data_IF_299789973356
#
_entry.id   IF_299789973356
#
_cell.length_a   1.000
_cell.length_b   1.000
_cell.length_c   1.000
_cell.angle_alpha   90.00
_cell.angle_beta   90.00
_cell.angle_gamma   90.00
#
_symmetry.space_group_name_H-M   'P 1'
#
loop_
_entity.id
_entity.type
_entity.pdbx_description
1 polymer ?
#
# COMPACT_ATOMS: atom_id res chain seq x y z
N UNK A 1 -9.00 15.60 -1.94
CA UNK A 1 -7.37 15.69 -1.84
C UNK A 1 -6.65 14.64 -0.94
N UNK A 2 -5.96 13.49 -1.03
CA UNK A 2 -5.68 13.07 0.30
C UNK A 2 -4.65 13.53 1.13
N UNK A 3 -4.87 13.72 2.39
CA UNK A 3 -4.49 14.14 3.30
C UNK A 3 -3.20 13.46 3.72
N UNK A 4 -2.28 14.27 4.03
CA UNK A 4 -0.53 14.32 4.38
C UNK A 4 -0.34 13.09 5.38
N UNK A 5 -1.96 12.93 6.72
CA UNK A 5 -1.75 11.58 6.95
C UNK A 5 -2.06 10.50 6.39
N UNK A 6 -3.12 10.44 5.08
CA UNK A 6 -3.38 9.32 4.36
C UNK A 6 -2.25 9.03 3.40
N UNK A 7 -1.34 9.70 3.49
CA UNK A 7 -0.17 9.39 2.21
C UNK A 7 1.12 9.01 3.36
N UNK A 8 1.27 8.84 4.50
CA UNK A 8 1.95 8.83 5.61
C UNK A 8 1.84 7.07 5.50
N UNK A 9 0.66 6.96 6.28
CA UNK A 9 -0.38 5.48 6.51
C UNK A 9 0.21 4.83 5.26
N UNK A 10 -0.33 4.93 4.45
CA UNK A 10 0.02 4.48 3.32
C UNK A 10 1.94 3.90 2.91
N UNK A 11 2.25 4.99 3.15
CA UNK A 11 3.80 4.92 2.87
C UNK A 11 4.00 3.92 4.33
N UNK A 12 3.77 4.06 5.13
CA UNK A 12 3.58 2.83 6.54
C UNK A 12 3.62 1.78 6.12
N UNK A 13 2.79 1.47 5.71
CA UNK A 13 2.37 0.03 5.25
C UNK A 13 3.41 -0.42 4.18
N UNK A 14 3.40 0.52 3.21
CA UNK A 14 4.49 0.11 1.77
C UNK A 14 5.75 -0.92 2.98
N UNK A 15 6.49 0.42 3.67
CA UNK A 15 7.59 -0.12 4.25
C UNK A 15 7.41 -1.34 5.26
N UNK A 16 6.21 -1.73 5.63
CA UNK A 16 5.95 -2.98 6.43
C UNK A 16 5.80 -4.14 5.67
N UNK A 17 5.26 -3.98 4.55
CA UNK A 17 5.03 -5.10 3.34
C UNK A 17 6.55 -5.75 2.75
N UNK A 18 6.93 -4.17 2.46
CA UNK A 18 8.40 -4.41 1.96
C UNK A 18 9.80 -5.18 2.72
N UNK A 19 9.45 -4.71 4.24
CA UNK A 19 10.35 -5.54 5.16
C UNK A 19 10.13 -7.09 5.80
N UNK A 20 9.17 -7.42 4.73
CA UNK A 20 8.15 -9.21 4.67
C UNK A 20 6.92 -9.40 5.70
N UNK A 21 6.55 -7.94 5.99
CA UNK A 21 5.17 -7.81 7.13
C UNK A 21 4.27 -8.64 5.90
N UNK A 22 3.07 -9.10 6.97
CA UNK A 22 1.84 -9.93 6.16
C UNK A 22 0.65 -8.86 6.37
N UNK A 23 0.04 -8.93 5.64
CA UNK A 23 -2.06 -8.43 5.71
C UNK A 23 -2.65 -9.15 6.12
N UNK A 24 -3.48 -8.67 6.68
CA UNK A 24 -4.77 -9.29 6.74
C UNK A 24 -5.15 -9.27 5.56
N UNK A 25 -6.58 -10.18 5.29
CA UNK A 25 -7.37 -10.01 4.25
C UNK A 25 -7.95 -8.73 3.97
N UNK A 26 -8.78 -8.24 5.14
CA UNK A 26 -9.13 -6.91 5.40
C UNK A 26 -7.77 -5.41 5.13
N UNK A 27 -6.82 -5.54 5.34
CA UNK A 27 -6.03 -4.59 5.08
C UNK A 27 -5.60 -4.63 3.63
N UNK A 28 -5.50 -5.76 3.35
CA UNK A 28 -5.17 -6.70 1.64
C UNK A 28 -6.07 -5.68 0.71
N UNK A 29 -7.96 -5.79 1.07
CA UNK A 29 -8.67 -5.13 0.94
C UNK A 29 -8.47 -3.52 0.19
N UNK A 30 -8.39 -3.64 1.35
CA UNK A 30 -7.99 -1.60 1.56
C UNK A 30 -7.16 -0.60 0.77
N UNK A 31 -6.31 -1.18 0.51
CA UNK A 31 -4.59 -0.96 -0.01
C UNK A 31 -5.22 -1.33 -1.35
N UNK A 32 -5.66 -2.23 -1.94
CA UNK A 32 -5.96 -2.73 -3.46
C UNK A 32 -7.44 -1.58 -3.48
N UNK A 33 -8.14 -1.28 -2.95
CA UNK A 33 -8.89 -0.50 -2.99
C UNK A 33 -8.35 1.15 -3.37
N UNK A 34 -7.40 1.37 -2.70
CA UNK A 34 -6.69 2.85 -2.52
C UNK A 34 -6.04 2.68 -3.96
N UNK A 35 -5.56 2.06 -4.34
CA UNK A 35 -4.73 1.74 -6.19
C UNK A 35 -5.74 1.80 -7.00
N UNK A 36 -6.73 0.95 -6.78
CA UNK A 36 -7.64 0.86 -8.13
C UNK A 36 -8.29 1.81 -8.11
N UNK A 37 -8.93 2.86 -6.79
CA UNK A 37 -9.37 4.16 -7.44
C UNK A 37 -8.35 5.20 -7.16
N UNK A 38 -7.18 5.27 -7.62
CA UNK A 38 -6.77 6.07 -7.63
C UNK A 38 -6.44 7.16 -6.62
N UNK A 39 -6.69 6.43 -5.35
CA UNK A 39 -6.90 7.49 -4.21
C UNK A 39 -5.16 7.84 -3.85
N UNK A 40 -4.05 6.81 -4.01
CA UNK A 40 -2.63 6.98 -3.58
C UNK A 40 -2.17 7.63 -4.88
N UNK A 41 -1.00 8.53 -4.59
CA UNK A 41 -0.04 8.98 -6.38
C UNK A 41 0.37 7.90 -6.93
N UNK A 42 0.42 7.90 -7.84
CA UNK A 42 0.98 6.83 -8.94
C UNK A 42 2.33 5.80 -8.38
N UNK A 43 3.31 6.87 -7.54
CA UNK A 43 4.74 6.33 -7.04
C UNK A 43 4.16 5.57 -6.19
N UNK A 44 3.20 5.86 -4.87
CA UNK A 44 3.00 5.05 -4.08
C UNK A 44 2.43 3.77 -4.34
N UNK A 45 1.11 4.15 -5.34
CA UNK A 45 0.70 2.80 -5.70
C UNK A 45 1.63 1.18 -6.70
N UNK A 46 2.73 2.00 -7.56
CA UNK A 46 3.94 1.39 -8.11
C UNK A 46 4.96 0.68 -6.85
N UNK A 47 4.80 1.12 -5.80
CA UNK A 47 5.73 1.18 -4.44
C UNK A 47 5.15 -0.15 -3.80
N UNK A 48 3.70 0.18 -3.78
CA UNK A 48 2.85 -0.83 -2.85
C UNK A 48 3.00 -2.71 -3.89
N UNK A 49 2.56 -2.36 -4.91
CA UNK A 49 2.59 -3.21 -5.78
C UNK A 49 3.88 -3.99 -5.97
N UNK A 50 5.26 -3.49 -5.85
CA UNK A 50 6.24 -4.11 -6.29
C UNK A 50 6.40 -4.98 -4.82
N UNK A 51 6.15 -4.19 -3.56
CA UNK A 51 6.34 -4.63 -2.33
C UNK A 51 5.97 -5.92 -1.97
N UNK A 52 4.45 -5.96 -2.27
CA UNK A 52 3.75 -6.84 -2.00
C UNK A 52 3.66 -8.30 -2.99
N UNK A 53 4.21 -7.84 -4.59
CA UNK A 53 4.67 -9.40 -4.96
C UNK A 53 6.43 -9.16 -4.80
N UNK A 54 6.99 -9.28 -4.44
CA UNK A 54 8.76 -9.25 -4.00
C UNK A 54 8.26 -10.11 -2.89
N UNK A 55 6.97 -9.86 -1.63
CA UNK A 55 6.98 -10.71 -0.43
C UNK A 55 6.60 -11.86 -0.90
N UNK A 56 6.11 -12.31 -1.82
CA UNK A 56 5.31 -13.29 -2.18
C UNK A 56 3.79 -12.96 -1.84
N UNK A 57 2.80 -12.92 -2.20
CA UNK A 57 1.32 -12.66 -2.16
C UNK A 57 1.01 -13.26 -0.84
#
# INVERSE_FOLDING_TARGET
MTSESQLREFGRLICQVAAGGRMTREEACNAYRQVILNEQPELQQGAFLMAHITRGP
#
